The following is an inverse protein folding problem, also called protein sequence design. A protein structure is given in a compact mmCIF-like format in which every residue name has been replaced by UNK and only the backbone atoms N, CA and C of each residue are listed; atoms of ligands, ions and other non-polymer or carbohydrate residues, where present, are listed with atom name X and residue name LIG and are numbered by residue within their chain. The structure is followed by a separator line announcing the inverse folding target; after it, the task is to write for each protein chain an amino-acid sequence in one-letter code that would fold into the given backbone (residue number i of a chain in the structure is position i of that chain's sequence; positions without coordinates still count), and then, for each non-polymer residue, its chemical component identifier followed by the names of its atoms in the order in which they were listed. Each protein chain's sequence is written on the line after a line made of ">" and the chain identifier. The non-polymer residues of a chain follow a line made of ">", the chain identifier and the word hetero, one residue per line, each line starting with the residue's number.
data_IF_456276622455
#
_entry.id   IF_456276622455
#
_cell.length_a   1.000
_cell.length_b   1.000
_cell.length_c   1.000
_cell.angle_alpha   90.00
_cell.angle_beta   90.00
_cell.angle_gamma   90.00
#
_symmetry.space_group_name_H-M   'P 1'
#
loop_
_entity.id
_entity.type
_entity.pdbx_description
1 polymer ?
#
# COMPACT_ATOMS: atom_id res chain seq x y z
N UNK A 1 -8.67 16.44 -44.52
CA UNK A 1 -7.67 15.84 -44.38
C UNK A 1 -8.21 15.43 -42.35
N UNK A 2 -8.86 14.31 -42.42
CA UNK A 2 -9.48 13.88 -41.15
C UNK A 2 -7.96 13.00 -40.29
N UNK A 3 -7.90 13.83 -39.18
CA UNK A 3 -7.03 13.19 -38.25
C UNK A 3 -7.34 11.73 -37.83
N UNK A 4 -6.63 11.22 -38.77
CA UNK A 4 -7.02 9.71 -38.24
C UNK A 4 -6.26 9.54 -36.93
N UNK A 5 -6.86 9.38 -35.65
CA UNK A 5 -6.20 9.10 -34.62
C UNK A 5 -6.06 7.26 -34.53
N UNK A 6 -4.30 7.74 -35.25
CA UNK A 6 -3.78 6.14 -34.87
C UNK A 6 -4.35 6.06 -32.87
N UNK A 7 -4.84 4.72 -32.90
CA UNK A 7 -5.09 4.24 -31.49
C UNK A 7 -3.79 4.03 -30.66
N UNK A 8 -3.10 5.23 -30.47
CA UNK A 8 -1.77 5.50 -29.66
C UNK A 8 -1.73 4.51 -28.79
N UNK A 9 -0.17 4.17 -28.61
CA UNK A 9 0.48 3.03 -27.81
C UNK A 9 0.23 3.74 -26.35
N UNK A 10 -0.29 2.41 -25.32
CA UNK A 10 -0.61 2.99 -23.82
C UNK A 10 0.36 3.42 -23.63
N UNK A 11 0.41 4.27 -22.95
CA UNK A 11 1.51 5.16 -22.79
C UNK A 11 2.46 4.33 -21.00
N UNK A 12 1.35 3.92 -20.80
CA UNK A 12 1.85 3.37 -18.93
C UNK A 12 2.64 1.77 -19.66
N UNK A 13 1.70 1.14 -20.48
CA UNK A 13 2.89 -0.03 -20.93
C UNK A 13 4.32 0.47 -21.69
N UNK A 14 4.57 1.68 -21.75
CA UNK A 14 5.35 2.22 -22.56
C UNK A 14 6.48 2.68 -21.39
N UNK A 15 6.16 2.60 -20.13
CA UNK A 15 6.90 2.79 -19.09
C UNK A 15 7.93 1.29 -19.16
N UNK A 16 7.75 -0.08 -19.48
CA UNK A 16 8.69 -1.03 -19.16
C UNK A 16 9.51 -1.40 -19.79
N UNK A 17 9.78 -0.25 -21.01
CA UNK A 17 10.50 -0.24 -22.03
C UNK A 17 11.99 0.70 -20.97
N UNK A 18 11.45 1.10 -19.75
CA UNK A 18 12.20 2.12 -19.24
C UNK A 18 12.79 1.39 -17.89
N UNK A 19 12.67 0.91 -17.88
CA UNK A 19 12.23 -0.59 -16.46
C UNK A 19 11.66 0.27 -14.95
N UNK A 20 10.50 1.06 -15.60
CA UNK A 20 9.61 1.83 -14.49
C UNK A 20 8.61 1.51 -14.10
N UNK A 21 8.24 0.79 -12.85
CA UNK A 21 6.56 0.41 -12.80
C UNK A 21 5.43 1.36 -11.99
N UNK A 22 4.83 1.47 -12.99
CA UNK A 22 3.27 2.28 -12.77
C UNK A 22 2.72 1.94 -11.90
N UNK A 23 2.67 2.65 -10.36
CA UNK A 23 1.78 2.37 -9.24
C UNK A 23 0.35 3.18 -9.19
N UNK A 24 -0.92 2.94 -8.58
CA UNK A 24 -1.93 3.84 -8.40
C UNK A 24 -1.73 3.68 -6.79
N UNK A 25 -1.69 5.58 -6.89
CA UNK A 25 -1.89 5.85 -5.62
C UNK A 25 -3.50 6.16 -5.03
N UNK A 26 -4.28 5.03 -5.23
CA UNK A 26 -6.07 5.12 -4.64
C UNK A 26 -6.15 3.48 -4.34
N UNK A 27 -7.29 3.78 -3.53
CA UNK A 27 -7.45 2.58 -3.19
C UNK A 27 -9.28 2.60 -2.67
N UNK A 28 -10.64 2.14 -2.97
CA UNK A 28 -11.73 1.93 -2.54
C UNK A 28 -12.18 0.37 -2.77
N UNK A 29 -13.04 0.45 -1.54
CA UNK A 29 -13.39 -0.72 -1.76
C UNK A 29 -14.49 -1.59 -2.93
N UNK A 30 -15.37 -0.69 -3.76
CA UNK A 30 -16.04 -0.94 -4.95
C UNK A 30 -14.98 -1.45 -5.92
N UNK A 31 -13.56 -0.20 -6.09
CA UNK A 31 -12.90 -0.41 -7.26
C UNK A 31 -11.98 -1.93 -7.25
N UNK A 32 -12.10 -2.08 -5.87
CA UNK A 32 -10.82 -3.46 -5.84
C UNK A 32 -11.97 -4.42 -6.36
N UNK A 33 -13.14 -4.96 -5.87
CA UNK A 33 -14.26 -5.81 -6.02
C UNK A 33 -14.80 -6.02 -7.35
N UNK A 34 -15.06 -4.76 -7.83
CA UNK A 34 -15.91 -4.80 -8.92
C UNK A 34 -14.97 -4.87 -10.53
N UNK A 35 -13.39 -5.10 -10.70
CA UNK A 35 -12.83 -5.45 -11.41
C UNK A 35 -12.07 -4.96 -11.73
N UNK A 36 -12.64 -3.35 -11.26
CA UNK A 36 -11.46 -2.25 -12.23
C UNK A 36 -10.30 -2.38 -11.93
N UNK A 37 -10.18 -2.39 -10.66
CA UNK A 37 -8.19 -3.14 -10.22
C UNK A 37 -7.49 -3.77 -11.29
N UNK A 38 -8.61 -4.87 -11.59
CA UNK A 38 -7.69 -5.80 -12.35
C UNK A 38 -7.73 -5.59 -13.66
N UNK A 39 -8.61 -4.59 -14.59
CA UNK A 39 -8.57 -4.16 -16.01
C UNK A 39 -7.35 -3.59 -15.97
N UNK A 40 -7.16 -2.14 -14.87
CA UNK A 40 -5.72 -1.69 -14.86
C UNK A 40 -4.45 -2.39 -14.79
N UNK A 41 -4.57 -3.42 -14.20
CA UNK A 41 -3.22 -4.56 -14.09
C UNK A 41 -3.01 -4.73 -15.36
N UNK A 42 -4.40 -5.38 -16.14
CA UNK A 42 -4.60 -6.52 -17.38
C UNK A 42 -4.39 -5.61 -18.86
N UNK A 43 -4.89 -4.21 -19.04
CA UNK A 43 -4.73 -3.05 -20.04
C UNK A 43 -3.95 -2.54 -19.70
N UNK A 44 -3.60 -1.80 -18.45
CA UNK A 44 -2.63 -0.50 -18.23
C UNK A 44 -1.31 -0.86 -17.94
N UNK A 45 -1.12 -2.15 -17.23
CA UNK A 45 0.18 -2.30 -16.87
C UNK A 45 0.61 -2.08 -15.19
N UNK A 46 -0.77 -1.86 -14.54
CA UNK A 46 -0.41 -1.31 -13.35
C UNK A 46 0.14 -2.52 -12.64
N UNK A 47 0.82 -2.00 -11.79
CA UNK A 47 2.26 -3.03 -10.90
C UNK A 47 1.99 -2.51 -9.27
N UNK A 48 1.34 -1.85 -9.09
CA UNK A 48 0.93 -1.70 -7.65
C UNK A 48 -0.28 -0.32 -7.08
N UNK A 49 0.20 -0.71 -6.10
CA UNK A 49 -1.07 0.39 -5.12
C UNK A 49 -0.85 0.81 -3.95
N UNK A 50 -0.87 1.97 -3.81
CA UNK A 50 -0.40 3.07 -2.35
C UNK A 50 -1.71 2.96 -1.63
N UNK A 51 -2.00 3.13 -0.31
CA UNK A 51 -3.22 3.70 0.48
C UNK A 51 -1.97 4.53 1.16
N UNK A 52 -2.91 5.27 1.98
CA UNK A 52 -2.42 6.35 3.20
C UNK A 52 -3.49 6.53 3.85
N UNK A 53 -3.56 7.25 5.48
CA UNK A 53 -4.81 7.56 6.14
C UNK A 53 -5.98 8.68 5.25
N UNK A 54 -5.09 9.24 4.47
CA UNK A 54 -6.20 10.56 3.53
C UNK A 54 -7.35 9.34 2.59
N UNK A 55 -6.46 8.55 1.59
CA UNK A 55 -7.32 7.87 0.59
C UNK A 55 -8.28 7.34 1.68
N UNK A 56 -7.81 6.33 2.97
CA UNK A 56 -9.10 5.62 3.55
C UNK A 56 -10.19 6.77 4.08
N UNK A 57 -10.09 8.01 4.70
CA UNK A 57 -10.63 8.75 4.71
C UNK A 57 -11.82 9.06 3.56
N UNK A 58 -11.24 8.99 2.56
CA UNK A 58 -12.49 9.40 1.78
C UNK A 58 -13.20 8.69 1.46
N UNK A 59 -12.46 7.13 1.29
CA UNK A 59 -12.90 6.07 0.64
C UNK A 59 -14.48 5.75 1.57
N UNK A 60 -13.79 5.71 3.09
CA UNK A 60 -14.79 5.36 4.22
C UNK A 60 -15.43 6.26 4.47
N UNK A 61 -15.24 7.81 4.16
CA UNK A 61 -16.39 8.93 4.99
C UNK A 61 -17.55 9.51 3.60
N UNK A 62 -17.67 8.96 2.05
CA UNK A 62 -17.81 9.11 1.25
C UNK A 62 -18.67 7.68 1.04
N UNK A 63 -19.87 7.77 0.67
CA UNK A 63 -21.31 6.79 0.38
C UNK A 63 -21.19 5.35 1.48
N UNK A 64 -21.76 4.48 1.32
CA UNK A 64 -21.86 3.54 1.94
C UNK A 64 -21.25 2.49 1.56
N UNK A 65 -20.38 1.98 0.62
CA UNK A 65 -19.48 0.66 0.91
C UNK A 65 -19.26 0.33 1.83
N UNK A 66 -19.27 0.56 3.36
CA UNK A 66 -18.35 0.04 4.70
C UNK A 66 -19.46 0.21 5.38
N UNK A 67 -20.87 0.58 5.00
CA UNK A 67 -21.71 0.62 6.01
C UNK A 67 -22.17 -0.65 6.20
N UNK A 68 -22.18 -1.99 5.75
CA UNK A 68 -22.62 -3.39 6.21
C UNK A 68 -21.47 -3.96 6.98
N UNK A 69 -20.16 -3.85 6.83
CA UNK A 69 -19.18 -3.91 7.74
C UNK A 69 -19.20 -3.54 8.92
N UNK A 70 -19.38 -2.08 9.00
CA UNK A 70 -19.25 -1.59 10.35
C UNK A 70 -20.81 -1.66 11.08
N UNK A 71 -21.77 -2.26 10.19
CA UNK A 71 -22.82 -2.85 11.22
C UNK A 71 -22.92 -4.05 12.28
N UNK A 72 -21.71 -4.82 10.98
CA UNK A 72 -21.53 -6.36 11.09
C UNK A 72 -20.33 -6.27 12.59
N UNK A 73 -19.48 -5.91 12.24
CA UNK A 73 -18.25 -5.26 13.45
C UNK A 73 -19.20 -5.05 14.91
N UNK A 74 -19.88 -3.47 14.81
CA UNK A 74 -20.31 -3.53 15.86
C UNK A 74 -21.67 -4.08 16.23
N UNK A 75 -21.73 -4.70 15.70
CA UNK A 75 -22.90 -6.03 16.54
C UNK A 75 -22.39 -6.65 17.47
N UNK A 76 -21.02 -7.46 17.13
CA UNK A 76 -20.34 -8.28 17.73
C UNK A 76 -19.14 -8.23 18.28
N UNK A 77 -18.74 -6.50 18.68
CA UNK A 77 -17.57 -6.24 19.43
C UNK A 77 -17.81 -4.44 19.53
N UNK A 78 -17.18 -4.71 21.09
CA UNK A 78 -17.04 -3.33 21.22
C UNK A 78 -15.53 -2.82 20.85
N UNK A 79 -15.22 -1.86 19.57
CA UNK A 79 -13.69 -1.79 19.21
C UNK A 79 -13.53 0.00 19.32
N UNK A 80 -12.72 0.28 18.96
CA UNK A 80 -12.01 1.63 19.18
C UNK A 80 -12.31 2.14 17.62
N UNK A 81 -12.30 3.44 17.13
CA UNK A 81 -12.46 3.97 15.81
C UNK A 81 -11.13 3.43 14.92
N UNK A 82 -10.12 3.43 15.55
CA UNK A 82 -9.01 3.10 14.92
C UNK A 82 -8.56 1.42 14.62
N UNK A 83 -9.29 0.58 15.16
CA UNK A 83 -9.45 -0.77 15.00
C UNK A 83 -10.66 -1.10 14.48
N UNK A 84 -11.53 -0.54 14.43
CA UNK A 84 -12.58 -0.31 13.28
C UNK A 84 -12.13 0.14 11.56
N UNK A 85 -11.26 1.24 11.99
CA UNK A 85 -10.86 1.33 10.56
C UNK A 85 -9.65 0.62 9.98
N UNK A 86 -9.10 -0.21 10.55
CA UNK A 86 -8.09 -1.40 10.35
C UNK A 86 -8.78 -2.55 9.99
N UNK A 87 -9.85 -2.85 11.28
CA UNK A 87 -10.60 -4.13 10.48
C UNK A 87 -11.15 -3.94 8.63
N UNK A 88 -11.58 -2.40 8.32
CA UNK A 88 -11.83 -2.36 7.06
C UNK A 88 -10.86 -1.85 5.92
N UNK A 89 -9.68 -1.56 6.42
CA UNK A 89 -8.55 -1.21 5.31
C UNK A 89 -7.82 -2.87 5.04
N UNK A 90 -7.95 -3.69 5.93
CA UNK A 90 -7.12 -4.47 6.11
C UNK A 90 -8.14 -5.78 4.79
N UNK A 91 -8.94 -5.70 4.90
CA UNK A 91 -10.00 -6.04 3.93
C UNK A 91 -10.22 -5.62 2.84
N UNK A 92 -9.54 -4.84 2.68
CA UNK A 92 -9.58 -3.76 1.05
C UNK A 92 -8.18 -3.91 0.52
N UNK A 93 -7.44 -3.81 1.21
CA UNK A 93 -5.61 -4.40 1.06
C UNK A 93 -5.25 -5.61 0.60
N UNK A 94 -6.01 -6.86 1.69
CA UNK A 94 -5.79 -8.11 0.77
C UNK A 94 -6.52 -8.64 -0.13
N UNK A 95 -8.05 -8.22 -0.45
CA UNK A 95 -8.37 -7.63 -1.77
C UNK A 95 -7.35 -7.58 -2.53
N UNK A 96 -7.43 -5.96 -2.71
CA UNK A 96 -5.91 -5.43 -3.46
C UNK A 96 -4.44 -6.60 -4.25
N UNK A 97 -4.05 -7.31 -2.39
CA UNK A 97 -3.29 -7.90 -2.30
C UNK A 97 -3.33 -9.00 -3.61
N UNK A 98 -4.53 -9.58 -3.53
CA UNK A 98 -4.85 -10.47 -4.50
C UNK A 98 -4.63 -10.75 -6.21
N UNK A 99 -5.68 -9.44 -6.52
CA UNK A 99 -5.54 -8.66 -7.29
C UNK A 99 -3.95 -8.75 -8.14
N UNK A 100 -3.26 -8.41 -6.99
CA UNK A 100 -1.61 -7.99 -8.15
C UNK A 100 -1.04 -9.32 -7.72
N UNK A 101 -1.15 -10.29 -6.86
CA UNK A 101 -0.39 -11.89 -6.94
C UNK A 101 0.06 -11.88 -7.85
N UNK A 102 -0.82 -12.28 -9.31
CA UNK A 102 0.41 -12.67 -10.67
C UNK A 102 1.00 -11.84 -11.20
N UNK A 103 0.76 -11.05 -10.74
CA UNK A 103 2.34 -9.68 -11.19
C UNK A 103 3.43 -9.67 -10.17
N UNK A 104 3.09 -9.50 -9.04
CA UNK A 104 4.03 -10.22 -7.85
C UNK A 104 4.81 -11.74 -7.89
N UNK A 105 4.27 -12.86 -8.96
CA UNK A 105 4.97 -14.00 -9.13
C UNK A 105 5.70 -13.44 -10.17
N UNK A 106 5.10 -13.08 -11.38
CA UNK A 106 4.95 -12.98 -12.99
C UNK A 106 6.86 -11.81 -12.73
N UNK A 107 6.85 -11.24 -12.25
CA UNK A 107 7.82 -10.15 -11.85
C UNK A 107 8.66 -10.21 -11.01
N UNK A 108 8.72 -11.96 -10.39
CA UNK A 108 9.57 -12.42 -9.25
C UNK A 108 10.09 -11.17 -8.22
N UNK A 109 8.71 -10.88 -7.62
CA UNK A 109 8.67 -9.84 -6.42
C UNK A 109 9.30 -9.16 -6.72
N UNK A 110 9.54 -8.02 -7.83
CA UNK A 110 10.47 -7.10 -8.36
C UNK A 110 8.64 -6.01 -7.66
N UNK A 111 7.43 -6.28 -8.38
CA UNK A 111 6.15 -5.70 -8.29
C UNK A 111 4.90 -6.17 -8.06
N UNK A 112 3.81 -5.75 -8.01
CA UNK A 112 2.61 -6.20 -7.52
C UNK A 112 2.38 -6.49 -6.12
N UNK A 113 2.91 -5.10 -5.57
CA UNK A 113 2.83 -4.59 -4.06
C UNK A 113 1.54 -3.90 -3.61
N UNK A 114 1.01 -4.51 -2.84
CA UNK A 114 0.33 -2.94 -2.08
C UNK A 114 0.90 -2.52 -0.88
N UNK A 115 0.30 -1.44 -0.40
CA UNK A 115 0.92 -0.95 0.78
C UNK A 115 0.19 0.06 1.65
N UNK A 116 0.15 -0.59 3.01
CA UNK A 116 -0.73 0.46 4.03
C UNK A 116 0.42 0.75 4.72
N UNK A 117 -0.27 1.78 5.72
CA UNK A 117 0.65 2.89 6.31
C UNK A 117 0.48 2.69 7.32
N UNK A 118 1.10 2.40 8.62
CA UNK A 118 1.39 2.77 9.81
C UNK A 118 0.65 3.83 10.35
N UNK A 119 -0.31 3.98 11.63
CA UNK A 119 -0.51 5.13 12.75
C UNK A 119 0.24 6.53 12.17
N UNK A 120 -0.23 7.07 11.63
CA UNK A 120 0.61 8.45 11.51
C UNK A 120 1.29 9.48 13.40
N UNK A 121 0.75 8.52 14.55
CA UNK A 121 0.74 9.01 15.74
C UNK A 121 1.83 7.88 16.08
N UNK A 122 2.49 7.41 15.62
CA UNK A 122 3.47 7.02 16.00
C UNK A 122 4.76 7.39 14.84
N UNK A 123 4.66 8.08 14.20
CA UNK A 123 5.85 8.51 13.70
C UNK A 123 6.96 9.09 14.37
N UNK A 124 6.96 9.46 15.51
CA UNK A 124 7.91 9.81 16.49
C UNK A 124 8.07 8.92 17.54
N UNK A 125 7.90 7.41 17.60
CA UNK A 125 7.83 6.31 18.41
C UNK A 125 8.42 5.01 17.60
N UNK A 126 9.87 4.69 17.52
CA UNK A 126 10.56 4.05 17.18
C UNK A 126 9.61 2.45 17.52
N UNK A 127 9.62 2.37 18.78
CA UNK A 127 9.09 0.79 19.36
C UNK A 127 7.45 0.66 18.77
N UNK A 128 6.99 2.07 19.28
CA UNK A 128 6.00 1.33 18.56
C UNK A 128 5.43 1.40 16.88
N UNK A 129 5.96 2.52 16.01
CA UNK A 129 6.10 2.48 14.85
C UNK A 129 6.45 0.45 14.43
N UNK A 130 7.52 -0.01 14.81
CA UNK A 130 8.15 -0.87 14.94
C UNK A 130 6.77 -2.09 14.91
N UNK A 131 6.73 -1.95 16.32
CA UNK A 131 5.43 -3.00 17.00
C UNK A 131 3.93 -3.13 15.73
N UNK A 132 3.37 -1.80 15.44
CA UNK A 132 2.49 -2.02 14.95
C UNK A 132 2.91 -2.17 13.31
N UNK A 133 3.83 -1.68 12.53
CA UNK A 133 3.96 -2.73 11.39
C UNK A 133 3.79 -4.78 10.93
N UNK A 134 5.21 -4.97 12.90
CA UNK A 134 5.01 -6.16 12.68
C UNK A 134 3.35 -6.80 12.79
N UNK A 135 2.25 -6.38 13.62
CA UNK A 135 1.10 -6.47 13.99
C UNK A 135 0.15 -6.38 12.39
N UNK A 136 0.11 -5.58 11.50
CA UNK A 136 -0.50 -4.99 10.34
C UNK A 136 0.13 -5.90 9.27
N UNK A 137 1.47 -6.46 9.32
CA UNK A 137 2.22 -7.24 8.17
C UNK A 137 1.15 -8.73 9.11
N UNK A 138 1.14 -8.99 10.36
CA UNK A 138 0.61 -10.54 10.48
C UNK A 138 -0.89 -10.13 10.12
N UNK A 139 -1.18 -9.49 10.74
CA UNK A 139 -3.18 -8.91 10.36
C UNK A 139 -3.60 -9.08 9.24
N UNK A 140 -3.09 -8.71 8.00
CA UNK A 140 -2.70 -8.83 6.86
C UNK A 140 -2.66 -10.08 6.01
N UNK A 141 -1.05 -10.84 6.54
CA UNK A 141 -1.08 -12.12 5.73
C UNK A 141 -0.31 -12.39 4.47
N UNK A 142 -0.16 -11.12 3.23
CA UNK A 142 -0.03 -11.08 2.19
C UNK A 142 1.28 -11.16 1.90
N UNK A 143 2.07 -11.99 1.16
CA UNK A 143 3.81 -11.61 0.65
C UNK A 143 3.67 -10.55 -0.04
N UNK A 144 3.10 -10.11 -0.71
CA UNK A 144 3.01 -8.80 -1.34
C UNK A 144 2.46 -7.23 -1.01
N UNK A 145 2.46 -7.40 0.42
CA UNK A 145 2.11 -6.53 1.08
C UNK A 145 3.63 -5.12 1.23
N UNK A 146 3.32 -4.44 1.37
CA UNK A 146 4.30 -3.40 2.25
C UNK A 146 3.41 -2.65 3.40
N UNK A 147 4.74 -2.50 4.17
CA UNK A 147 4.12 -1.47 5.00
C UNK A 147 5.16 -0.43 4.95
N UNK A 148 3.88 1.12 5.09
CA UNK A 148 4.29 1.79 5.15
C UNK A 148 4.87 2.64 6.03
N UNK A 149 6.31 3.05 6.11
CA UNK A 149 6.52 4.23 7.24
C UNK A 149 6.98 5.36 6.94
N UNK A 150 6.77 6.35 7.75
CA UNK A 150 7.45 7.88 7.40
C UNK A 150 9.17 7.51 7.62
N UNK A 151 9.98 8.76 6.63
CA UNK A 151 10.72 8.84 7.28
C UNK A 151 11.23 10.18 8.14
N UNK A 152 10.64 10.11 9.29
CA UNK A 152 11.67 10.51 10.27
C UNK A 152 12.57 10.34 10.74
N UNK A 153 13.72 11.04 11.45
CA UNK A 153 14.63 10.57 12.44
C UNK A 153 14.27 9.56 13.52
N UNK A 154 13.65 9.24 14.44
CA UNK A 154 12.57 8.64 14.99
C UNK A 154 12.04 7.46 14.24
N UNK A 155 12.07 7.22 13.14
CA UNK A 155 11.25 6.08 12.33
C UNK A 155 12.31 5.14 11.45
N UNK A 156 13.43 5.93 11.71
CA UNK A 156 14.57 5.38 10.90
C UNK A 156 14.68 3.84 11.51
N UNK A 157 15.47 3.92 12.79
CA UNK A 157 15.91 2.87 13.36
C UNK A 157 14.31 1.62 13.10
N UNK A 158 13.60 2.16 13.53
CA UNK A 158 12.02 1.40 12.96
C UNK A 158 11.61 0.63 11.64
N UNK A 159 12.26 1.32 10.74
CA UNK A 159 12.49 1.19 9.58
C UNK A 159 13.50 -0.17 9.07
N UNK A 160 14.75 -0.13 10.01
CA UNK A 160 15.50 -0.85 9.79
C UNK A 160 15.27 -2.16 10.44
N UNK A 161 14.64 -2.06 12.02
CA UNK A 161 13.99 -3.52 12.33
C UNK A 161 12.95 -4.35 11.46
N UNK A 162 12.19 -3.34 11.01
CA UNK A 162 11.16 -3.67 10.35
C UNK A 162 11.43 -4.67 8.96
N UNK A 163 12.65 -4.33 8.58
CA UNK A 163 13.38 -4.94 7.02
C UNK A 163 13.89 -6.16 7.59
N UNK A 164 14.70 -6.19 8.90
CA UNK A 164 15.48 -7.40 9.50
C UNK A 164 14.55 -8.06 9.83
N UNK A 165 13.37 -8.07 10.25
CA UNK A 165 12.11 -8.92 10.22
C UNK A 165 11.81 -9.68 9.24
N UNK A 166 11.99 -9.38 7.95
CA UNK A 166 11.66 -9.89 6.57
C UNK A 166 9.96 -9.30 6.35
N UNK A 167 10.61 -8.37 6.66
CA UNK A 167 9.35 -7.18 6.50
C UNK A 167 9.16 -6.60 5.24
N UNK A 168 8.35 -6.30 4.36
CA UNK A 168 8.51 -5.16 3.00
C UNK A 168 8.40 -3.89 3.37
N UNK A 169 8.99 -3.04 3.18
CA UNK A 169 8.53 -1.69 3.76
C UNK A 169 8.64 -0.71 2.53
N UNK A 170 7.58 0.23 2.82
CA UNK A 170 7.75 1.55 1.97
C UNK A 170 8.06 2.75 2.37
N UNK A 171 8.93 3.18 2.47
CA UNK A 171 9.37 4.13 3.16
C UNK A 171 8.89 5.30 2.31
N UNK A 172 7.82 6.44 3.00
CA UNK A 172 7.40 7.45 2.60
C UNK A 172 8.01 8.64 3.01
N UNK A 173 7.47 9.83 2.83
CA UNK A 173 7.40 11.49 3.07
C UNK A 173 8.56 11.73 3.20
N UNK A 174 10.02 11.50 2.16
CA UNK A 174 11.41 11.34 1.84
C UNK A 174 11.79 12.53 1.33
N UNK A 175 11.97 13.91 1.41
CA UNK A 175 12.25 14.65 0.93
C UNK A 175 13.15 16.09 0.73
N UNK A 176 14.68 15.20 1.38
CA UNK A 176 16.03 15.46 1.36
C UNK A 176 16.84 14.63 1.06
N UNK A 177 17.14 14.74 0.63
CA UNK A 177 18.75 13.82 -0.07
C UNK A 177 19.82 13.31 1.73
N UNK A 178 19.29 14.02 2.80
CA UNK A 178 20.02 13.58 4.40
C UNK A 178 18.66 12.15 4.55
N UNK A 179 17.57 12.49 4.40
CA UNK A 179 16.35 11.79 4.78
C UNK A 179 16.63 10.48 3.78
N UNK A 180 17.16 10.79 2.64
CA UNK A 180 17.09 9.89 1.93
C UNK A 180 17.83 8.42 1.91
N UNK A 181 19.73 9.05 2.33
CA UNK A 181 20.81 8.47 3.07
C UNK A 181 19.76 7.79 4.09
N UNK A 182 19.83 8.08 4.77
CA UNK A 182 19.40 7.68 6.19
C UNK A 182 18.69 6.30 5.99
N UNK A 183 17.93 6.35 4.82
CA UNK A 183 16.74 5.27 4.53
C UNK A 183 17.36 4.16 3.57
N UNK A 184 18.60 4.37 2.65
CA UNK A 184 19.51 3.45 2.11
C UNK A 184 20.30 3.27 3.51
N UNK A 185 21.07 3.90 4.29
CA UNK A 185 21.71 3.15 5.37
C UNK A 185 20.82 2.48 6.20
N UNK A 186 19.73 2.79 6.71
CA UNK A 186 18.67 1.63 7.11
C UNK A 186 18.83 -0.19 6.67
N UNK A 187 18.29 0.46 5.36
CA UNK A 187 17.95 -1.09 3.89
C UNK A 187 19.48 -2.12 4.16
N UNK A 188 20.52 -0.62 3.78
CA UNK A 188 22.01 -1.55 3.77
C UNK A 188 22.08 -2.63 5.14
N UNK A 189 21.46 -2.21 5.94
CA UNK A 189 22.28 -2.06 7.35
C UNK A 189 21.01 -3.46 8.02
N UNK A 190 19.91 -3.93 7.71
CA UNK A 190 18.74 -4.49 8.09
C UNK A 190 18.34 -5.79 7.03
N UNK A 191 19.03 -5.59 5.93
CA UNK A 191 18.86 -6.77 4.87
C UNK A 191 19.96 -7.64 5.19
#
# INVERSE_FOLDING_TARGET
>A
MTASSSKGANPLRGLASVQQSPWLDFIRRSFVEDGSLARLVQDDDIRGVTSNPAIFQKAMGEGTEYDAQIRDVLAHDNVSPGALYEKLAVRDIKTAAHVLAPVYEATHKKDGFVSLEVSPYLARDEKGTAHEAARLWADVTEPNLMIKIPATPESIPAIRETIAAGINVNVTLIFALSAYKAVVDAWLSGA
#
